data_IF_419265139720
#
_entry.id   IF_419265139720
#
_cell.length_a   1.000
_cell.length_b   1.000
_cell.length_c   1.000
_cell.angle_alpha   90.00
_cell.angle_beta   90.00
_cell.angle_gamma   90.00
#
_symmetry.space_group_name_H-M   'P 1'
#
loop_
_entity.id
_entity.type
_entity.pdbx_description
1 polymer ?
#
# COMPACT_ATOMS: atom_id res chain seq x y z
N UNK A 1 0.57 -2.69 1.98
CA UNK A 1 0.16 -4.01 3.00
C UNK A 1 0.57 -5.57 3.45
N UNK A 2 1.44 -5.78 2.13
CA UNK A 2 1.45 -7.04 1.99
C UNK A 2 2.64 -7.71 3.01
N UNK A 3 2.48 -9.21 3.39
CA UNK A 3 2.88 -9.71 3.85
C UNK A 3 4.64 -9.82 4.20
N UNK A 4 4.96 -9.97 2.90
CA UNK A 4 6.20 -10.23 1.97
C UNK A 4 7.25 -9.22 2.68
N UNK A 5 6.86 -7.99 2.60
CA UNK A 5 7.69 -6.61 2.84
C UNK A 5 8.07 -6.22 3.92
N UNK A 6 7.34 -7.17 5.22
CA UNK A 6 7.47 -6.52 6.75
C UNK A 6 8.97 -6.50 6.68
N UNK A 7 10.00 -7.57 6.78
CA UNK A 7 11.08 -7.16 6.95
C UNK A 7 11.91 -5.98 6.00
N UNK A 8 11.93 -5.69 4.93
CA UNK A 8 12.46 -4.96 3.96
C UNK A 8 12.07 -3.16 4.67
N UNK A 9 10.54 -3.22 4.87
CA UNK A 9 10.54 -2.43 5.57
C UNK A 9 11.17 -2.02 6.97
N UNK A 10 11.14 -3.22 7.79
CA UNK A 10 11.61 -3.11 8.88
C UNK A 10 13.55 -2.45 8.76
N UNK A 11 14.26 -3.08 7.84
CA UNK A 11 15.54 -2.80 7.39
C UNK A 11 15.54 -0.75 7.15
N UNK A 12 14.74 -0.32 6.74
CA UNK A 12 14.82 0.80 5.71
C UNK A 12 13.81 1.86 7.19
N UNK A 13 13.62 1.36 8.18
CA UNK A 13 12.91 2.63 9.46
C UNK A 13 13.52 2.60 10.20
N UNK A 14 13.90 4.31 10.72
CA UNK A 14 14.85 4.86 12.10
C UNK A 14 13.67 5.26 13.04
N UNK A 15 13.71 6.03 13.57
CA UNK A 15 13.30 7.10 14.72
C UNK A 15 12.73 7.85 14.08
N UNK A 16 12.76 8.30 13.10
CA UNK A 16 12.13 10.08 12.15
C UNK A 16 11.26 9.00 11.24
N UNK A 17 11.24 8.11 10.74
CA UNK A 17 10.64 7.48 9.69
C UNK A 17 9.32 6.67 10.02
N UNK A 18 8.68 8.17 9.04
CA UNK A 18 6.70 7.89 9.13
C UNK A 18 6.53 7.05 8.19
N UNK A 19 5.46 5.92 8.33
CA UNK A 19 5.48 4.54 7.40
C UNK A 19 3.61 5.00 7.16
N UNK A 20 3.69 4.99 5.58
CA UNK A 20 2.25 4.27 5.05
C UNK A 20 2.09 3.66 4.32
N UNK A 21 1.36 2.86 4.31
CA UNK A 21 0.91 1.38 4.06
C UNK A 21 -0.17 0.69 3.87
N UNK A 22 -0.78 0.40 2.71
CA UNK A 22 -2.42 0.53 1.81
C UNK A 22 -2.08 -0.83 1.00
N UNK A 23 -3.12 -1.10 0.62
CA UNK A 23 -3.52 -2.22 -0.79
C UNK A 23 -2.56 -1.46 -1.82
N UNK A 24 -2.02 -1.55 -2.59
CA UNK A 24 -1.24 -0.95 -3.76
C UNK A 24 0.05 -0.05 -3.97
N UNK A 25 -0.05 0.05 -2.79
CA UNK A 25 0.60 1.47 -2.53
C UNK A 25 0.11 2.65 -3.33
N UNK A 26 -1.05 2.35 -2.61
CA UNK A 26 -1.79 3.81 -3.54
C UNK A 26 -1.75 5.08 -2.64
N UNK A 27 -0.86 5.99 -3.77
CA UNK A 27 -0.34 7.21 -3.15
C UNK A 27 -1.92 8.16 -3.28
N UNK A 28 -2.84 7.96 -3.97
CA UNK A 28 -4.01 8.95 -4.00
C UNK A 28 -4.96 8.84 -2.87
N UNK A 29 -4.65 7.55 -2.00
CA UNK A 29 -5.26 7.70 -0.82
C UNK A 29 -4.54 8.56 0.23
N UNK A 30 -3.30 9.09 -0.04
CA UNK A 30 -2.47 9.71 1.09
C UNK A 30 -2.05 11.29 0.34
N UNK A 31 -2.29 11.17 -0.92
CA UNK A 31 -2.00 12.52 -1.08
C UNK A 31 -2.35 13.67 0.13
N UNK A 32 -2.80 13.82 0.45
CA UNK A 32 -3.68 14.76 1.61
C UNK A 32 -2.78 14.54 2.77
N UNK A 33 -2.40 13.54 3.16
CA UNK A 33 -1.63 13.04 4.67
C UNK A 33 -0.30 13.35 3.71
N UNK A 34 0.15 12.94 2.88
CA UNK A 34 1.73 13.85 2.14
C UNK A 34 1.60 15.20 2.25
N UNK A 35 0.91 15.85 1.58
CA UNK A 35 1.24 16.92 1.87
C UNK A 35 0.83 18.00 2.85
N UNK A 36 0.22 17.58 3.78
CA UNK A 36 0.39 17.48 5.54
C UNK A 36 1.69 17.63 6.08
N UNK A 37 1.88 16.15 5.90
CA UNK A 37 3.42 16.07 6.42
C UNK A 37 4.92 16.83 5.74
N UNK A 38 4.59 17.14 4.61
CA UNK A 38 5.35 18.00 3.68
C UNK A 38 6.91 17.31 4.41
N UNK A 39 7.42 16.28 3.96
CA UNK A 39 8.76 15.85 4.03
C UNK A 39 9.49 15.93 3.44
N UNK A 40 10.85 15.69 3.81
CA UNK A 40 12.38 16.34 3.15
C UNK A 40 12.81 14.96 2.35
N UNK A 41 12.48 13.77 2.43
CA UNK A 41 12.48 12.39 1.48
C UNK A 41 11.40 11.38 1.46
N UNK A 42 11.15 11.00 0.12
CA UNK A 42 9.79 10.23 0.40
C UNK A 42 10.44 8.59 -0.08
N UNK A 43 10.26 7.42 0.34
CA UNK A 43 10.54 6.66 0.01
C UNK A 43 9.23 5.64 -0.58
N UNK A 44 9.09 5.54 -1.70
CA UNK A 44 8.31 4.71 -2.89
C UNK A 44 8.41 3.63 -3.33
N UNK A 45 7.81 2.35 -2.44
CA UNK A 45 8.15 1.20 -2.45
C UNK A 45 6.71 0.36 -2.70
N UNK A 46 6.36 0.24 -4.34
CA UNK A 46 4.96 -0.65 -4.71
C UNK A 46 6.04 -1.83 -4.89
N UNK A 47 5.31 -2.98 -5.13
CA UNK A 47 5.85 -4.24 -5.39
C UNK A 47 5.40 -5.13 -6.22
N UNK A 48 5.76 -6.55 -6.98
CA UNK A 48 5.40 -7.17 -7.68
C UNK A 48 4.52 -8.33 -6.70
N UNK A 49 4.00 -8.79 -8.08
CA UNK A 49 2.87 -10.05 -7.33
C UNK A 49 1.97 -9.23 -6.53
N UNK A 50 1.77 -8.06 -6.52
CA UNK A 50 0.51 -6.97 -5.67
C UNK A 50 -0.78 -7.80 -6.13
N UNK A 51 -1.57 -8.30 -5.21
CA UNK A 51 -3.18 -8.83 -4.51
C UNK A 51 -4.17 -7.57 -5.13
N UNK A 52 -3.50 -6.52 -4.91
CA UNK A 52 -4.44 -5.11 -4.82
C UNK A 52 -4.74 -4.92 -6.15
N UNK A 53 -3.15 -5.13 -6.96
CA UNK A 53 -2.85 -5.00 -8.67
C UNK A 53 -3.26 -6.28 -9.41
N UNK A 54 -3.57 -7.31 -8.80
CA UNK A 54 -4.38 -8.49 -9.63
C UNK A 54 -6.47 -8.06 -9.38
N UNK A 55 -6.71 -7.34 -8.32
CA UNK A 55 -7.66 -6.88 -8.39
C UNK A 55 -8.19 -6.20 -9.32
N UNK A 56 -7.25 -4.87 -9.83
CA UNK A 56 -7.58 -3.78 -10.41
C UNK A 56 -7.82 -4.53 -11.83
N UNK A 57 -6.64 -5.44 -12.11
CA UNK A 57 -6.59 -6.23 -13.58
C UNK A 57 -7.94 -6.45 -13.73
N UNK A 58 -8.55 -7.56 -12.50
CA UNK A 58 -9.75 -7.97 -12.85
C UNK A 58 -11.07 -7.24 -13.20
N UNK A 59 -10.92 -5.71 -12.34
CA UNK A 59 -11.93 -5.36 -12.50
C UNK A 59 -11.80 -4.36 -14.09
N UNK A 60 -11.30 -4.03 -14.02
CA UNK A 60 -10.83 -3.14 -15.44
C UNK A 60 -10.54 -3.85 -16.64
N UNK A 61 -9.97 -5.19 -17.29
CA UNK A 61 -10.12 -6.66 -17.96
C UNK A 61 -10.69 -6.77 -17.84
N UNK A 62 -11.43 -7.98 -17.23
CA UNK A 62 -12.51 -8.75 -16.69
C UNK A 62 -13.71 -8.39 -16.02
N UNK A 63 -14.08 -7.41 -16.15
CA UNK A 63 -15.45 -6.69 -15.42
C UNK A 63 -15.93 -7.08 -14.10
N UNK A 64 -14.83 -7.70 -12.88
CA UNK A 64 -15.08 -7.96 -11.88
C UNK A 64 -15.68 -6.69 -11.08
N UNK A 65 -17.32 -6.91 -10.71
CA UNK A 65 -17.21 -5.76 -9.92
C UNK A 65 -16.65 -5.64 -8.36
N UNK A 66 -16.05 -4.55 -7.88
CA UNK A 66 -16.16 -3.68 -6.78
C UNK A 66 -16.68 -3.27 -6.39
N UNK A 67 -16.70 -2.96 -5.01
CA UNK A 67 -17.63 -1.71 -4.23
C UNK A 67 -17.20 -0.59 -4.77
N UNK A 68 -18.35 0.61 -4.74
CA UNK A 68 -17.67 2.01 -4.83
C UNK A 68 -16.53 2.53 -4.24
N UNK A 69 -16.60 2.16 -3.09
CA UNK A 69 -15.30 2.18 -1.94
C UNK A 69 -14.02 2.14 -2.80
N UNK A 70 -13.66 0.82 -3.23
CA UNK A 70 -12.72 0.33 -3.84
C UNK A 70 -12.49 0.97 -5.16
N UNK A 71 -13.59 0.81 -5.91
CA UNK A 71 -13.38 1.62 -6.75
C UNK A 71 -12.84 3.40 -7.25
N UNK A 72 -13.70 3.89 -6.56
CA UNK A 72 -13.14 5.21 -6.02
C UNK A 72 -11.54 5.82 -5.74
N UNK A 73 -11.25 4.79 -4.76
CA UNK A 73 -10.29 4.61 -3.90
C UNK A 73 -9.06 3.66 -4.83
N UNK A 74 -9.03 2.90 -5.50
CA UNK A 74 -7.65 1.91 -6.14
C UNK A 74 -8.37 1.75 -7.40
N UNK A 75 -9.36 1.94 -7.68
CA UNK A 75 -9.52 1.08 -9.35
C UNK A 75 -9.35 2.41 -10.58
N UNK A 76 -10.15 3.22 -10.29
CA UNK A 76 -10.76 4.55 -11.15
C UNK A 76 -9.30 5.26 -11.58
N UNK A 77 -8.34 5.20 -10.80
CA UNK A 77 -6.67 5.82 -11.44
C UNK A 77 -6.69 4.92 -12.78
N UNK A 78 -6.69 3.90 -12.96
CA UNK A 78 -6.19 2.45 -14.06
C UNK A 78 -7.23 2.72 -15.04
N UNK A 79 -8.74 3.19 -15.03
CA UNK A 79 -9.34 3.21 -16.27
C UNK A 79 -9.30 4.07 -17.09
N UNK A 80 -9.77 3.81 -18.09
CA UNK A 80 -9.27 4.32 -19.96
C UNK A 80 -7.27 4.08 -20.19
N UNK A 81 -6.82 3.64 -19.28
CA UNK A 81 -5.35 3.45 -19.14
C UNK A 81 -4.75 2.40 -20.01
N UNK A 82 -3.70 2.15 -20.77
CA UNK A 82 -3.36 1.02 -21.64
C UNK A 82 -2.18 0.04 -20.31
N UNK A 83 -2.85 -1.02 -20.64
CA UNK A 83 -1.83 -1.87 -20.06
C UNK A 83 -2.29 -3.60 -20.30
N UNK A 84 -1.83 -4.33 -21.00
CA UNK A 84 -1.74 -5.94 -21.16
C UNK A 84 -2.19 -6.89 -19.60
N UNK A 85 -0.93 -6.60 -18.97
CA UNK A 85 -0.78 -7.77 -17.91
C UNK A 85 -0.58 -7.28 -16.79
N UNK A 86 -0.46 -7.92 -15.38
CA UNK A 86 -0.34 -7.36 -14.29
C UNK A 86 1.69 -6.62 -14.18
N UNK A 87 2.18 -7.08 -14.62
CA UNK A 87 3.38 -6.37 -14.93
C UNK A 87 3.41 -4.82 -15.31
N UNK A 88 2.87 -4.88 -16.26
CA UNK A 88 2.62 -3.61 -16.92
C UNK A 88 1.50 -2.60 -16.18
N UNK A 89 0.69 -3.15 -15.36
CA UNK A 89 0.23 -2.52 -14.75
C UNK A 89 0.80 -2.05 -13.39
N UNK A 90 1.40 -3.28 -12.43
CA UNK A 90 2.34 -2.60 -11.63
C UNK A 90 3.57 -1.57 -12.03
N UNK A 91 4.01 -1.73 -13.41
CA UNK A 91 4.60 -0.79 -13.26
C UNK A 91 4.30 0.58 -14.09
N UNK A 92 2.65 0.81 -14.35
CA UNK A 92 1.97 1.76 -14.45
C UNK A 92 1.72 2.12 -12.99
N UNK A 93 1.81 1.84 -11.96
CA UNK A 93 1.11 1.93 -10.91
C UNK A 93 2.07 2.29 -9.84
N UNK A 94 3.58 1.93 -9.89
CA UNK A 94 4.81 2.74 -9.96
C UNK A 94 5.03 4.22 -10.46
N UNK A 95 4.67 4.26 -11.68
CA UNK A 95 5.12 5.89 -12.83
C UNK A 95 3.81 6.20 -12.16
N UNK A 96 2.39 6.16 -11.92
CA UNK A 96 1.54 7.53 -11.49
C UNK A 96 1.66 7.67 -10.14
N UNK A 97 2.06 6.91 -9.20
CA UNK A 97 2.29 7.64 -7.87
C UNK A 97 3.86 7.86 -7.47
N UNK A 98 4.49 8.06 -8.37
CA UNK A 98 5.46 8.89 -8.93
C UNK A 98 5.38 10.10 -9.17
N UNK A 99 4.54 10.49 -10.45
CA UNK A 99 4.18 11.80 -10.71
C UNK A 99 2.93 11.91 -9.69
N UNK A 100 1.93 11.61 -9.08
CA UNK A 100 1.17 11.94 -7.90
C UNK A 100 2.30 12.68 -6.64
N UNK A 101 3.62 11.99 -6.42
CA UNK A 101 3.94 12.09 -5.20
C UNK A 101 5.07 13.28 -5.52
N UNK A 102 5.83 13.36 -7.01
CA UNK A 102 6.38 14.72 -6.92
C UNK A 102 5.52 16.29 -7.14
N UNK A 103 4.36 15.94 -7.66
CA UNK A 103 2.84 16.79 -7.93
C UNK A 103 2.94 17.35 -6.15
N UNK A 104 2.86 16.74 -5.61
CA UNK A 104 1.72 17.11 -3.68
C UNK A 104 3.31 17.37 -2.90
N UNK A 105 4.45 17.10 -3.31
CA UNK A 105 5.20 17.53 -2.38
C UNK A 105 6.73 17.50 -3.00
N UNK A 106 6.59 18.41 -3.87
CA UNK A 106 7.63 18.66 -5.15
C UNK A 106 9.33 19.23 -4.90
N UNK A 107 9.39 19.15 -3.51
CA UNK A 107 10.63 19.51 -2.76
C UNK A 107 11.23 18.64 -2.06
N UNK A 108 10.57 17.67 -1.86
CA UNK A 108 10.88 15.96 -1.03
C UNK A 108 11.84 15.29 -2.28
N UNK A 109 13.03 15.19 -1.87
CA UNK A 109 13.64 13.81 -2.34
C UNK A 109 13.12 12.62 -2.63
N UNK A 110 12.89 12.21 -3.97
CA UNK A 110 11.79 11.20 -4.10
C UNK A 110 12.50 9.73 -4.74
N UNK A 111 12.90 8.94 -3.87
CA UNK A 111 12.98 7.56 -4.35
C UNK A 111 12.12 6.50 -4.31
N UNK A 112 12.56 5.89 -5.23
CA UNK A 112 11.18 4.57 -5.73
C UNK A 112 11.78 3.80 -6.35
N UNK A 113 11.11 2.14 -5.93
CA UNK A 113 11.75 0.52 -5.78
C UNK A 113 10.10 0.17 -6.70
N UNK A 114 9.99 -0.65 -7.75
CA UNK A 114 9.20 -1.58 -7.46
C UNK A 114 9.74 -3.00 -6.72
N UNK A 115 9.65 -3.36 -6.10
CA UNK A 115 10.04 -4.14 -5.13
C UNK A 115 10.01 -5.59 -5.89
N UNK A 116 10.87 -6.42 -5.95
CA UNK A 116 10.08 -7.69 -6.87
C UNK A 116 10.16 -8.84 -5.44
N UNK A 117 8.98 -9.24 -5.67
CA UNK A 117 8.51 -10.13 -4.35
C UNK A 117 9.14 -11.13 -4.48
N UNK A 118 9.69 -12.31 -5.47
CA UNK A 118 10.29 -13.29 -6.03
C UNK A 118 11.64 -13.53 -5.09
N UNK A 119 12.64 -12.52 -5.39
CA UNK A 119 13.88 -12.51 -5.24
C UNK A 119 13.90 -11.97 -3.42
N UNK A 120 13.00 -11.82 -2.52
CA UNK A 120 13.05 -11.84 -1.38
C UNK A 120 12.69 -13.30 -0.66
N UNK A 121 13.01 -13.61 0.46
CA UNK A 121 12.91 -14.61 1.31
C UNK A 121 11.93 -14.35 2.11
N UNK A 122 10.64 -15.42 1.46
CA UNK A 122 9.41 -15.07 2.44
C UNK A 122 9.21 -15.70 3.36
N UNK A 123 8.59 -14.63 4.67
CA UNK A 123 8.39 -15.23 5.50
C UNK A 123 6.82 -16.23 5.46
N UNK A 124 6.65 -16.99 6.51
CA UNK A 124 5.51 -17.83 6.31
C UNK A 124 4.32 -17.15 6.48
N UNK A 125 3.34 -17.31 5.75
CA UNK A 125 2.10 -16.54 5.45
C UNK A 125 1.31 -16.53 6.89
N UNK A 126 0.98 -15.36 7.87
CA UNK A 126 -0.42 -15.28 8.39
C UNK A 126 -1.11 -14.67 7.90
N UNK A 127 -2.49 -15.23 7.79
CA UNK A 127 -3.73 -14.71 7.50
C UNK A 127 -4.61 -13.70 8.80
N UNK A 128 -3.74 -12.41 9.01
CA UNK A 128 -4.02 -11.71 9.73
C UNK A 128 -3.75 -10.21 9.12
N UNK A 129 -4.34 -9.43 10.00
CA UNK A 129 -3.97 -7.82 9.08
C UNK A 129 -3.60 -7.04 10.87
N UNK A 130 -2.39 -5.88 10.71
CA UNK A 130 -2.12 -5.26 11.65
C UNK A 130 -2.72 -4.01 11.30
N UNK A 131 -3.49 -3.26 11.66
CA UNK A 131 -3.79 -2.04 11.72
C UNK A 131 -3.12 -0.99 12.64
N UNK A 132 -2.01 -0.01 12.64
CA UNK A 132 -1.16 0.54 12.63
C UNK A 132 -1.23 1.96 12.68
N UNK A 133 -0.81 2.52 13.49
CA UNK A 133 -0.14 4.56 13.20
C UNK A 133 1.00 4.22 12.56
N UNK A 134 0.89 5.35 11.79
CA UNK A 134 2.00 5.44 10.86
C UNK A 134 3.28 6.11 11.38
N UNK A 135 3.35 6.57 12.70
CA UNK A 135 4.78 6.16 13.74
C UNK A 135 5.04 4.68 14.49
N UNK A 136 3.88 4.30 14.46
CA UNK A 136 4.59 2.44 15.06
C UNK A 136 5.43 1.64 14.01
N UNK A 137 6.57 1.24 15.13
CA UNK A 137 7.10 0.30 14.76
C UNK A 137 7.02 -1.03 14.76
N UNK A 138 8.13 -2.10 13.73
CA UNK A 138 7.15 -3.21 13.95
C UNK A 138 8.03 -4.33 14.75
N UNK A 139 7.29 -5.46 15.43
CA UNK A 139 8.33 -5.94 16.20
C UNK A 139 8.11 -7.67 15.13
N UNK A 140 8.73 -8.65 15.60
CA UNK A 140 9.27 -9.95 14.86
C UNK A 140 7.80 -10.78 14.66
N UNK A 141 6.64 -10.10 15.62
CA UNK A 141 5.31 -11.11 15.79
C UNK A 141 4.76 -11.01 14.39
N UNK A 142 4.67 -9.43 14.05
CA UNK A 142 4.12 -9.30 12.79
C UNK A 142 4.45 -9.38 11.24
N UNK A 143 5.94 -10.51 11.59
CA UNK A 143 6.89 -10.84 10.15
C UNK A 143 5.77 -12.14 9.66
N UNK A 144 5.42 -12.02 8.34
CA UNK A 144 4.28 -12.91 7.89
C UNK A 144 2.60 -12.67 7.99
N UNK A 145 2.55 -11.26 8.61
CA UNK A 145 1.47 -10.57 8.51
C UNK A 145 1.29 -9.38 7.77
N UNK A 146 -0.50 -9.51 7.26
CA UNK A 146 -0.19 -8.11 6.60
C UNK A 146 -0.54 -6.66 7.26
N UNK A 147 0.22 -5.48 6.71
CA UNK A 147 0.02 -4.22 7.91
C UNK A 147 -0.81 -3.31 7.21
N UNK A 148 -1.27 -2.55 7.47
CA UNK A 148 -2.06 -1.24 7.15
C UNK A 148 -1.92 -0.32 8.35
N UNK A 149 -0.94 0.88 7.22
CA UNK A 149 -0.78 2.16 8.82
C UNK A 149 -0.71 3.28 8.16
N UNK A 150 -1.35 4.12 8.57
CA UNK A 150 -1.90 5.22 8.24
C UNK A 150 -1.91 6.22 9.46
N UNK A 151 -2.64 8.09 9.33
CA UNK A 151 -2.25 8.96 10.31
C UNK A 151 -3.42 8.35 10.61
N UNK A 152 -4.74 7.90 10.32
CA UNK A 152 -5.80 8.17 10.91
C UNK A 152 -6.43 6.80 10.08
N UNK A 153 -7.88 6.56 9.98
CA UNK A 153 -8.58 5.37 10.42
C UNK A 153 -9.27 5.29 8.74
N UNK A 154 -10.20 6.91 8.38
CA UNK A 154 -11.05 6.80 7.66
C UNK A 154 -10.09 6.54 6.11
N UNK A 155 -8.87 7.26 6.28
CA UNK A 155 -7.87 7.10 5.17
C UNK A 155 -7.67 5.22 4.74
N UNK A 156 -7.93 4.52 5.66
CA UNK A 156 -7.79 2.91 5.12
C UNK A 156 -9.16 2.28 5.03
N UNK A 157 -10.10 2.72 4.95
CA UNK A 157 -11.70 2.15 4.85
C UNK A 157 -11.50 1.15 3.75
N UNK A 158 -11.30 1.54 2.81
CA UNK A 158 -10.78 0.70 1.49
C UNK A 158 -9.93 -0.38 1.23
N UNK A 159 -9.04 -0.04 2.32
CA UNK A 159 -7.91 -1.02 2.75
C UNK A 159 -8.38 -2.39 3.38
N UNK A 160 -9.22 -1.89 4.74
CA UNK A 160 -9.88 -3.10 5.48
C UNK A 160 -10.72 -3.88 4.83
N UNK A 161 -11.65 -3.29 3.52
CA UNK A 161 -12.37 -3.88 2.58
C UNK A 161 -11.61 -5.06 1.95
N UNK A 162 -10.27 -4.41 1.08
CA UNK A 162 -9.53 -5.93 0.83
C UNK A 162 -9.28 -6.80 1.29
N UNK A 163 -8.50 -6.17 2.38
CA UNK A 163 -8.78 -7.37 3.80
C UNK A 163 -9.19 -8.41 3.96
N UNK A 164 -10.54 -7.95 4.00
CA UNK A 164 -11.53 -8.74 4.34
C UNK A 164 -11.61 -9.63 2.98
N UNK A 165 -11.74 -9.57 1.85
CA UNK A 165 -11.60 -9.91 0.80
C UNK A 165 -10.90 -11.05 0.60
N UNK A 166 -9.34 -11.02 0.75
CA UNK A 166 -7.97 -11.70 1.48
C UNK A 166 -8.56 -12.73 2.44
N UNK A 167 -8.99 -12.78 3.02
CA UNK A 167 -9.81 -13.61 4.52
C UNK A 167 -8.78 -13.42 5.37
N UNK A 168 -8.72 -12.04 5.89
CA UNK A 168 -7.52 -11.79 6.60
C UNK A 168 -8.03 -11.37 8.28
N UNK A 169 -7.67 -11.67 9.39
CA UNK A 169 -8.29 -11.32 10.34
C UNK A 169 -7.49 -10.21 11.10
N UNK A 170 -8.30 -9.25 11.78
CA UNK A 170 -7.71 -8.03 12.16
C UNK A 170 -7.52 -8.77 13.53
N UNK A 171 -6.02 -8.57 13.70
CA UNK A 171 -5.44 -8.96 15.26
C UNK A 171 -4.68 -7.90 16.34
N UNK A 172 -4.78 -7.08 15.77
CA UNK A 172 -4.75 -5.47 16.13
C UNK A 172 -4.87 -4.46 15.55
N UNK A 173 -5.42 -3.38 16.48
CA UNK A 173 -6.11 -2.14 15.66
C UNK A 173 -5.94 -0.73 17.00
N UNK A 174 -5.06 -0.51 16.32
CA UNK A 174 -4.40 0.65 17.25
C UNK A 174 -5.41 2.11 16.85
N UNK A 175 -6.28 2.30 16.36
CA UNK A 175 -7.50 3.21 16.29
C UNK A 175 -8.76 2.74 17.02
N UNK A 176 -9.03 1.33 17.56
CA UNK A 176 -10.23 1.12 18.23
C UNK A 176 -10.40 1.97 19.53
N UNK A 177 -9.24 2.71 20.15
CA UNK A 177 -9.27 3.44 21.14
C UNK A 177 -9.09 4.91 21.01
N UNK A 178 -9.26 5.31 19.48
CA UNK A 178 -9.16 7.06 19.40
C UNK A 178 -10.49 7.68 19.25
#
# INVERSE_FOLDING_TARGET
>A
MDYRLTEEIMKKMDQNTIVLRNAGANVNEFKDILKSLNPDEVVYLPHTDCAAMKLVLSSVKQGEQVTPKIESSLVSQFRGRQFNDLKELEELNLKLGLETIKQVVPKAKVISELIDVNKLKWPERKPVVYLLKSTSKYTNEMIGGYVIQSMNKTSIEADLEIASKLNLKVVKDEFSNA
#
